data_IF_454169822223
#
_entry.id   IF_454169822223
#
_cell.length_a   1.000
_cell.length_b   1.000
_cell.length_c   1.000
_cell.angle_alpha   90.00
_cell.angle_beta   90.00
_cell.angle_gamma   90.00
#
_symmetry.space_group_name_H-M   'P 1'
#
loop_
_entity.id
_entity.type
_entity.pdbx_description
1 polymer ?
#
# COMPACT_ATOMS: atom_id res chain seq x y z
N UNK A 1 9.56 -5.92 3.51
CA UNK A 1 8.53 -5.80 3.24
C UNK A 1 7.81 -6.89 3.93
N UNK A 2 7.43 -8.15 3.23
CA UNK A 2 6.72 -9.10 3.51
C UNK A 2 7.10 -9.46 5.18
N UNK A 3 8.32 -9.56 4.55
CA UNK A 3 9.55 -10.27 5.69
C UNK A 3 9.33 -9.76 7.48
N UNK A 4 9.16 -8.13 7.04
CA UNK A 4 9.36 -7.73 8.33
C UNK A 4 8.18 -7.45 9.60
N UNK A 5 6.96 -7.47 8.77
CA UNK A 5 5.87 -7.09 8.88
C UNK A 5 5.07 -8.21 9.30
N UNK A 6 5.47 -9.52 9.08
CA UNK A 6 5.11 -10.51 9.92
C UNK A 6 5.54 -10.71 11.74
N UNK A 7 6.72 -10.68 11.86
CA UNK A 7 7.62 -9.66 13.06
C UNK A 7 6.64 -9.28 14.17
N UNK A 8 6.71 -7.93 13.16
CA UNK A 8 5.53 -6.57 13.65
C UNK A 8 4.60 -6.70 14.23
N UNK A 9 3.25 -7.28 13.30
CA UNK A 9 2.17 -7.64 13.73
C UNK A 9 2.08 -9.03 15.12
N UNK A 10 3.05 -9.49 15.01
CA UNK A 10 3.00 -10.39 15.94
C UNK A 10 3.31 -9.57 17.40
N UNK A 11 3.85 -8.87 17.18
CA UNK A 11 4.67 -8.04 18.47
C UNK A 11 3.63 -6.81 19.03
N UNK A 12 3.11 -6.33 17.91
CA UNK A 12 2.40 -5.34 18.10
C UNK A 12 0.80 -4.82 17.93
N UNK A 13 0.04 -6.43 16.81
CA UNK A 13 -1.26 -6.38 16.76
C UNK A 13 -1.50 -5.69 15.35
N UNK A 14 -2.60 -6.00 14.37
CA UNK A 14 -2.99 -5.28 13.49
C UNK A 14 -3.05 -3.91 13.57
N UNK A 15 -3.73 -2.79 14.47
CA UNK A 15 -4.14 -1.56 14.56
C UNK A 15 -2.70 -0.63 14.29
N UNK A 16 -1.59 -1.48 15.04
CA UNK A 16 -0.23 -0.65 14.99
C UNK A 16 0.47 -0.80 13.83
N UNK A 17 0.52 -2.17 13.01
CA UNK A 17 0.59 -2.42 11.57
C UNK A 17 0.34 -1.83 10.72
N UNK A 18 -1.23 -1.80 11.09
CA UNK A 18 -2.07 -1.07 9.85
C UNK A 18 -1.40 0.71 9.75
N UNK A 19 -1.39 0.89 11.09
CA UNK A 19 -0.89 2.51 10.89
C UNK A 19 0.74 2.43 10.45
N UNK A 20 1.40 1.81 10.85
CA UNK A 20 2.64 1.90 10.65
C UNK A 20 2.63 1.71 8.65
N UNK A 21 2.35 0.76 7.98
CA UNK A 21 2.31 0.48 6.75
C UNK A 21 1.60 1.72 5.96
N UNK A 22 0.56 2.42 6.60
CA UNK A 22 0.08 3.80 6.03
C UNK A 22 1.04 4.47 6.15
N UNK A 23 1.90 4.90 6.64
CA UNK A 23 3.07 5.86 6.73
C UNK A 23 3.76 5.34 6.10
N UNK A 24 4.19 4.41 5.78
CA UNK A 24 5.34 4.18 4.67
C UNK A 24 4.61 3.99 3.69
N UNK A 25 3.25 4.48 3.06
CA UNK A 25 2.65 4.81 2.27
C UNK A 25 2.64 6.04 1.83
N UNK A 26 2.17 6.87 3.25
CA UNK A 26 2.70 8.59 2.80
C UNK A 26 3.68 8.90 2.89
N UNK A 27 4.97 8.35 2.85
CA UNK A 27 6.21 8.39 2.88
C UNK A 27 6.48 8.82 1.29
N UNK A 28 5.77 7.99 0.40
CA UNK A 28 6.08 7.96 -1.39
C UNK A 28 5.22 9.20 -2.09
N UNK A 29 4.38 10.07 -1.19
CA UNK A 29 3.24 11.09 -1.58
C UNK A 29 3.78 11.99 -1.99
N UNK A 30 3.64 13.22 -2.54
CA UNK A 30 4.06 14.48 -2.81
C UNK A 30 3.40 15.37 -1.54
N UNK A 31 2.36 14.71 -1.27
CA UNK A 31 1.72 15.60 0.10
C UNK A 31 1.12 14.49 1.03
N UNK A 32 1.59 14.40 1.71
CA UNK A 32 2.34 12.96 2.94
C UNK A 32 0.07 12.90 3.60
N UNK A 33 -0.22 13.63 3.94
CA UNK A 33 -1.15 14.17 4.99
C UNK A 33 -2.34 14.45 3.85
N UNK A 34 -2.69 14.49 2.75
CA UNK A 34 -3.63 14.12 1.62
C UNK A 34 -4.17 12.87 1.71
N UNK A 35 -3.03 12.04 1.85
CA UNK A 35 -3.43 10.75 1.62
C UNK A 35 -4.99 9.83 2.61
N UNK A 36 -5.88 9.46 1.85
CA UNK A 36 -7.01 8.74 2.41
C UNK A 36 -7.03 7.40 1.97
N UNK A 37 -7.04 6.55 3.04
CA UNK A 37 -7.12 5.31 2.47
C UNK A 37 -8.58 4.51 2.95
N UNK A 38 -8.55 3.56 2.24
CA UNK A 38 -9.83 2.58 2.48
C UNK A 38 -9.39 1.22 2.24
N UNK A 39 -10.54 0.32 2.84
CA UNK A 39 -10.44 -1.45 2.89
C UNK A 39 -8.91 -1.92 3.04
N UNK A 40 -8.67 -1.54 3.98
CA UNK A 40 -7.52 -1.86 4.81
C UNK A 40 -7.45 -3.30 5.18
N UNK A 41 -6.50 -3.64 4.69
CA UNK A 41 -6.73 -5.51 5.51
C UNK A 41 -5.41 -5.84 6.18
N UNK A 42 -4.87 -6.76 6.84
CA UNK A 42 -3.89 -7.65 6.37
C UNK A 42 -3.68 -8.87 5.96
N UNK A 43 -3.19 -9.62 5.56
CA UNK A 43 -2.73 -10.36 4.52
C UNK A 43 -1.33 -11.07 4.62
N UNK A 44 -1.87 -12.49 4.52
CA UNK A 44 -0.43 -13.16 4.70
C UNK A 44 -0.45 -13.63 3.02
N UNK A 45 1.01 -13.20 2.93
CA UNK A 45 1.90 -13.18 1.64
C UNK A 45 2.69 -13.93 1.41
N UNK A 46 3.42 -14.84 0.63
CA UNK A 46 4.90 -15.43 0.72
C UNK A 46 5.75 -15.54 2.09
N UNK A 47 4.81 -16.50 3.07
CA UNK A 47 5.74 -16.28 4.22
C UNK A 47 5.37 -15.48 5.31
N UNK A 48 4.93 -14.23 5.09
CA UNK A 48 5.01 -12.83 5.64
C UNK A 48 3.79 -12.43 5.81
N UNK A 49 3.63 -11.29 6.01
CA UNK A 49 2.32 -10.58 6.44
C UNK A 49 2.78 -9.27 4.82
N UNK A 50 1.33 -8.72 4.60
CA UNK A 50 1.69 -7.14 4.18
C UNK A 50 0.09 -6.64 4.44
N UNK A 51 -0.09 -5.39 3.71
CA UNK A 51 -1.35 -4.53 4.27
C UNK A 51 -1.61 -3.61 2.87
N UNK A 52 -2.95 -4.68 2.80
CA UNK A 52 -3.32 -4.10 1.39
C UNK A 52 -4.68 -3.34 1.78
N UNK A 53 -5.02 -2.47 0.49
CA UNK A 53 -6.19 -1.43 0.81
C UNK A 53 -5.81 -0.71 -0.48
N UNK A 54 -6.72 0.18 -0.67
CA UNK A 54 -6.67 1.31 -1.48
C UNK A 54 -6.54 2.71 -0.89
N UNK A 55 -5.67 3.90 -1.80
CA UNK A 55 -5.39 4.93 -1.85
C UNK A 55 -5.87 6.21 -2.80
N UNK A 56 -6.29 7.52 -2.27
CA UNK A 56 -6.41 8.27 -3.02
C UNK A 56 -4.94 9.42 -2.50
N UNK A 57 -4.73 10.37 -3.35
CA UNK A 57 -4.17 11.38 -3.08
C UNK A 57 -3.86 12.35 -3.79
N UNK A 58 -3.80 13.78 -3.67
CA UNK A 58 -3.84 14.89 -4.67
C UNK A 58 -2.17 15.00 -5.48
N UNK A 59 -2.80 14.94 -6.42
CA UNK A 59 -1.90 15.56 -7.85
C UNK A 59 -0.98 16.58 -7.54
N UNK A 60 -0.14 16.79 -8.12
CA UNK A 60 0.61 18.42 -8.71
C UNK A 60 0.19 19.30 -7.99
N UNK A 61 -1.23 19.71 -8.69
CA UNK A 61 -2.78 20.85 -9.16
C UNK A 61 -3.84 20.61 -7.90
N UNK A 62 -3.36 19.58 -7.05
CA UNK A 62 -4.24 20.00 -5.98
C UNK A 62 -5.28 19.09 -5.66
N UNK A 63 -5.67 18.58 -6.57
CA UNK A 63 -7.05 17.74 -7.08
C UNK A 63 -6.56 15.69 -6.99
N UNK A 64 -7.34 15.01 -6.01
CA UNK A 64 -7.64 13.65 -6.06
C UNK A 64 -8.03 13.63 -7.38
N UNK A 65 -6.81 11.99 -7.61
CA UNK A 65 -7.27 11.20 -8.89
C UNK A 65 -7.97 9.79 -8.95
N UNK A 66 -8.35 9.78 -7.96
CA UNK A 66 -9.26 8.45 -7.39
C UNK A 66 -8.84 7.46 -6.85
N UNK A 67 -9.42 6.00 -6.41
CA UNK A 67 -8.55 5.22 -5.53
C UNK A 67 -8.23 4.81 -6.36
N UNK A 68 -6.96 4.25 -6.01
CA UNK A 68 -5.80 2.83 -6.50
C UNK A 68 -4.85 1.83 -5.63
N UNK A 69 -4.80 0.71 -6.04
CA UNK A 69 -4.51 -0.47 -5.02
C UNK A 69 -2.98 -0.33 -4.56
N UNK A 70 -2.36 -0.05 -3.30
CA UNK A 70 -1.82 -0.29 -2.60
C UNK A 70 -1.18 -1.65 -1.83
N UNK A 71 0.27 -1.96 -1.72
CA UNK A 71 0.36 -3.12 -0.73
C UNK A 71 1.91 -2.17 -0.11
N UNK A 72 1.59 -2.66 1.24
CA UNK A 72 2.47 -1.87 1.94
C UNK A 72 2.35 -2.96 2.92
N UNK A 73 4.54 -2.75 3.44
CA UNK A 73 4.94 -3.01 5.13
C UNK A 73 5.12 -2.05 5.64
N UNK A 74 5.78 -2.70 7.14
CA UNK A 74 5.88 -1.59 7.72
C UNK A 74 7.26 -0.85 7.46
N UNK A 75 8.00 -0.72 6.63
CA UNK A 75 9.11 -0.14 6.19
C UNK A 75 9.06 0.64 4.72
N UNK A 76 7.99 -0.08 3.79
CA UNK A 76 8.15 0.56 2.41
C UNK A 76 7.09 0.11 2.04
N UNK A 77 5.93 0.99 1.34
CA UNK A 77 4.88 0.60 0.75
C UNK A 77 5.18 0.70 -1.39
N UNK A 78 4.46 0.04 -1.73
CA UNK A 78 4.64 -0.15 -3.43
C UNK A 78 3.23 -0.23 -3.71
N UNK A 79 3.85 1.12 -4.66
CA UNK A 79 2.26 1.70 -5.82
C UNK A 79 3.10 2.30 -6.97
N UNK A 80 2.33 1.74 -8.17
CA UNK A 80 2.93 1.76 -9.26
C UNK A 80 1.72 2.04 -10.16
N UNK A 81 1.96 3.48 -10.55
CA UNK A 81 0.86 4.36 -11.31
C UNK A 81 1.68 4.71 -13.01
N UNK A 82 1.33 4.35 -13.90
CA UNK A 82 1.36 5.21 -15.00
C UNK A 82 0.39 4.94 -16.53
N UNK A 83 0.62 6.62 -17.25
CA UNK A 83 -0.53 6.84 -18.09
C UNK A 83 -0.75 5.02 -19.24
N UNK A 84 0.16 4.19 -19.14
CA UNK A 84 0.08 2.95 -20.20
C UNK A 84 -0.14 1.55 -19.26
N UNK A 85 -1.80 1.20 -20.01
CA UNK A 85 -2.70 0.52 -18.64
C UNK A 85 -1.66 -0.87 -18.86
N UNK A 86 -1.21 -1.08 -20.15
CA UNK A 86 -0.45 -2.53 -19.98
C UNK A 86 0.97 -2.57 -19.54
N UNK A 87 1.39 -1.67 -19.52
CA UNK A 87 2.68 -1.80 -18.12
C UNK A 87 2.38 -1.38 -17.15
N UNK A 88 1.16 -0.49 -16.43
CA UNK A 88 0.68 -0.57 -15.01
C UNK A 88 0.48 -1.83 -14.42
N UNK A 89 -0.48 -2.89 -15.24
CA UNK A 89 -1.00 -3.92 -15.42
C UNK A 89 0.57 -5.09 -15.14
N UNK A 90 1.36 -5.27 -16.13
CA UNK A 90 2.63 -5.87 -15.55
C UNK A 90 3.37 -5.32 -14.19
N UNK A 91 3.66 -4.16 -14.01
CA UNK A 91 4.12 -3.64 -12.86
C UNK A 91 3.78 -3.62 -11.45
N UNK A 92 2.44 -3.62 -11.38
CA UNK A 92 1.14 -4.07 -10.82
C UNK A 92 0.95 -5.97 -10.52
N UNK A 93 1.47 -6.91 -11.02
CA UNK A 93 0.79 -7.98 -11.08
C UNK A 93 1.62 -8.46 -10.17
N UNK A 94 2.57 -8.21 -8.74
CA UNK A 94 2.89 -8.56 -8.01
C UNK A 94 2.17 -7.98 -6.71
N UNK A 95 1.30 -6.64 -6.57
CA UNK A 95 0.60 -6.15 -5.51
C UNK A 95 -1.07 -6.68 -6.18
N UNK A 96 -1.42 -7.60 -7.01
CA UNK A 96 -2.46 -8.11 -7.67
C UNK A 96 -2.23 -9.49 -6.75
N UNK A 97 -1.26 -9.85 -6.95
CA UNK A 97 -1.15 -11.53 -6.85
C UNK A 97 -1.28 -11.76 -5.12
N UNK A 98 -0.47 -10.20 -4.33
CA UNK A 98 -0.77 -10.20 -2.95
C UNK A 98 -2.60 -9.49 -2.73
N UNK A 99 -2.67 -8.65 -3.00
CA UNK A 99 -4.01 -7.98 -2.65
C UNK A 99 -5.15 -7.95 -3.40
N UNK A 100 -4.67 -8.82 -4.82
CA UNK A 100 -6.32 -8.94 -5.67
C UNK A 100 -7.54 -9.13 -4.90
N UNK A 101 -9.10 -8.99 -5.35
CA UNK A 101 -9.87 -9.91 -4.87
C UNK A 101 -10.07 -11.11 -4.44
#
# INVERSE_FOLDING_TARGET
>A
MASDTGPYFSKHGQNKTVSKAIDSLRDLMKDPESVRVKGVRVVDFAGGKVVCGEFNAKNGYGAYTGYKPFVAGVSVADVYETKYPLIEKSANAGITAACGP
#
